data_IF_851907515090
#
_entry.id   IF_851907515090
#
_cell.length_a   1.000
_cell.length_b   1.000
_cell.length_c   1.000
_cell.angle_alpha   90.00
_cell.angle_beta   90.00
_cell.angle_gamma   90.00
#
_symmetry.space_group_name_H-M   'P 1'
#
loop_
_entity.id
_entity.type
_entity.pdbx_description
1 polymer ?
#
# COMPACT_ATOMS: atom_id res chain seq x y z
N UNK A 1 22.31 11.46 -17.06
CA UNK A 1 21.05 10.91 -16.19
C UNK A 1 20.44 10.01 -16.88
N UNK A 2 20.07 8.82 -16.60
CA UNK A 2 19.11 7.55 -17.38
C UNK A 2 17.52 7.50 -16.88
N UNK A 3 16.59 8.49 -17.38
CA UNK A 3 15.18 8.34 -16.90
C UNK A 3 15.27 6.98 -17.42
N UNK A 4 14.51 6.00 -15.99
CA UNK A 4 14.42 4.48 -16.42
C UNK A 4 13.37 4.24 -15.98
N UNK A 5 12.23 3.67 -17.50
CA UNK A 5 11.58 3.68 -17.96
C UNK A 5 10.79 2.20 -17.58
N UNK A 6 9.79 1.85 -17.07
CA UNK A 6 8.96 1.04 -16.72
C UNK A 6 8.70 0.13 -17.75
N UNK A 7 9.58 -0.66 -18.58
CA UNK A 7 9.08 -1.72 -19.87
C UNK A 7 7.94 -2.81 -19.40
N UNK A 8 6.60 -2.89 -19.60
CA UNK A 8 5.37 -3.10 -19.51
C UNK A 8 6.02 -4.66 -21.03
N UNK A 9 6.66 -4.33 -21.70
CA UNK A 9 7.00 -5.36 -22.71
C UNK A 9 7.61 -6.67 -22.08
N UNK A 10 7.49 -8.12 -22.53
CA UNK A 10 8.46 -9.37 -21.84
C UNK A 10 9.65 -9.09 -22.56
N UNK A 11 10.38 -8.02 -21.98
CA UNK A 11 12.14 -8.21 -22.21
C UNK A 11 12.31 -10.02 -22.55
N UNK A 12 12.69 -10.47 -23.19
CA UNK A 12 13.64 -11.74 -23.55
C UNK A 12 14.13 -11.79 -22.14
N UNK A 13 14.27 -12.95 -21.33
CA UNK A 13 14.90 -13.15 -20.47
C UNK A 13 13.80 -13.94 -19.35
N UNK A 14 14.23 -14.02 -18.08
CA UNK A 14 13.41 -15.29 -17.00
C UNK A 14 12.74 -13.61 -16.45
N UNK A 15 11.40 -13.95 -15.98
CA UNK A 15 10.83 -12.60 -15.64
C UNK A 15 11.34 -12.46 -13.94
N UNK A 16 11.95 -11.23 -13.56
CA UNK A 16 12.09 -11.18 -12.23
C UNK A 16 11.09 -11.64 -11.43
N UNK A 17 11.32 -12.32 -10.01
CA UNK A 17 10.84 -12.70 -9.50
C UNK A 17 10.21 -11.53 -8.46
N UNK A 18 10.67 -10.38 -8.18
CA UNK A 18 10.22 -9.41 -7.76
C UNK A 18 10.48 -7.87 -8.65
N UNK A 19 9.43 -7.03 -8.34
CA UNK A 19 9.74 -5.58 -9.15
C UNK A 19 10.56 -4.51 -8.83
N UNK A 20 11.23 -4.97 -7.52
CA UNK A 20 11.97 -4.01 -6.97
C UNK A 20 13.28 -4.37 -7.05
N UNK A 21 14.45 -3.61 -6.53
CA UNK A 21 15.37 -3.91 -6.76
C UNK A 21 15.37 -5.19 -5.63
N UNK A 22 16.37 -6.48 -6.35
CA UNK A 22 16.27 -7.75 -5.52
C UNK A 22 17.99 -8.29 -5.68
N UNK A 23 18.47 -9.08 -4.91
CA UNK A 23 19.78 -9.75 -4.98
C UNK A 23 19.24 -11.08 -4.52
N UNK A 24 19.81 -12.53 -4.93
CA UNK A 24 19.71 -14.18 -5.27
C UNK A 24 20.04 -14.05 -3.90
N UNK A 25 20.00 -14.59 -2.85
CA UNK A 25 20.32 -15.02 -1.70
C UNK A 25 20.15 -16.53 -1.29
N UNK A 26 20.93 -17.25 -0.98
CA UNK A 26 21.27 -18.74 -0.64
C UNK A 26 20.80 -18.81 0.82
N UNK A 27 20.29 -19.75 0.98
CA UNK A 27 19.95 -20.16 2.56
C UNK A 27 19.81 -21.57 2.82
N UNK A 28 20.48 -22.10 4.09
CA UNK A 28 20.19 -22.84 4.52
C UNK A 28 19.18 -23.26 5.55
N UNK A 29 18.03 -23.69 5.06
CA UNK A 29 17.09 -24.13 6.71
C UNK A 29 16.66 -25.14 6.83
N UNK A 30 16.63 -25.73 7.89
CA UNK A 30 15.38 -26.72 8.35
C UNK A 30 14.14 -27.38 7.63
N UNK A 31 14.30 -28.78 7.63
CA UNK A 31 13.03 -28.78 6.11
C UNK A 31 11.94 -28.57 7.32
N UNK A 32 11.60 -28.41 8.03
CA UNK A 32 10.63 -28.04 8.83
C UNK A 32 9.89 -26.99 8.62
N UNK A 33 10.92 -25.54 8.29
CA UNK A 33 10.64 -24.57 7.99
C UNK A 33 10.57 -24.26 5.99
N UNK A 34 11.41 -24.94 5.53
CA UNK A 34 10.93 -25.15 3.96
C UNK A 34 9.60 -25.50 3.77
N UNK A 35 8.56 -26.51 4.49
CA UNK A 35 7.56 -27.05 4.31
C UNK A 35 6.63 -26.22 4.88
N UNK A 36 6.93 -25.30 6.25
CA UNK A 36 5.95 -23.87 7.04
C UNK A 36 5.95 -22.80 5.38
N UNK A 37 6.98 -22.61 5.17
CA UNK A 37 7.12 -21.59 4.28
C UNK A 37 6.52 -22.11 3.06
N UNK A 38 6.27 -23.33 2.38
CA UNK A 38 5.73 -23.66 1.53
C UNK A 38 4.10 -23.43 1.69
N UNK A 39 3.85 -23.82 2.88
CA UNK A 39 1.60 -23.49 3.48
C UNK A 39 1.71 -22.35 3.14
N UNK A 40 2.74 -20.96 3.54
CA UNK A 40 2.54 -19.72 3.25
C UNK A 40 2.41 -19.47 2.31
N UNK A 41 3.56 -19.98 0.88
CA UNK A 41 3.62 -19.58 -0.25
C UNK A 41 4.22 -20.87 -1.35
N UNK A 42 3.25 -21.14 -2.17
CA UNK A 42 4.65 -21.97 -3.49
C UNK A 42 5.48 -21.92 -3.79
N UNK A 43 5.90 -19.82 -3.89
CA UNK A 43 7.23 -19.70 -3.93
C UNK A 43 7.75 -19.35 -2.77
N UNK A 44 9.09 -20.17 -2.04
CA UNK A 44 9.75 -19.90 -0.89
C UNK A 44 10.07 -18.08 -1.05
N UNK A 45 10.60 -17.87 -1.38
CA UNK A 45 11.16 -15.93 -1.85
C UNK A 45 9.66 -15.47 -1.36
N UNK A 46 9.11 -15.55 -1.92
CA UNK A 46 7.51 -15.01 -1.52
C UNK A 46 6.95 -15.24 -0.15
N UNK A 47 7.30 -16.33 0.33
CA UNK A 47 6.86 -16.63 1.31
C UNK A 47 7.63 -16.23 2.68
N UNK A 48 8.64 -15.51 2.56
CA UNK A 48 10.28 -15.58 2.99
C UNK A 48 9.26 -13.83 3.41
N UNK A 49 9.42 -13.00 2.04
CA UNK A 49 8.93 -11.62 1.83
C UNK A 49 7.58 -11.38 2.87
N UNK A 50 6.80 -12.10 2.12
CA UNK A 50 5.08 -12.19 3.20
C UNK A 50 5.66 -12.67 4.78
N UNK A 51 5.94 -13.43 5.26
CA UNK A 51 6.64 -13.48 7.05
C UNK A 51 7.07 -12.01 7.40
N UNK A 52 8.30 -11.79 6.62
CA UNK A 52 9.26 -10.77 6.82
C UNK A 52 8.00 -8.84 6.85
N UNK A 53 6.70 -8.72 6.11
CA UNK A 53 6.63 -8.07 5.93
C UNK A 53 5.92 -7.16 7.69
N UNK A 54 5.34 -7.86 8.01
CA UNK A 54 5.18 -7.53 9.75
C UNK A 54 6.01 -6.86 10.03
N UNK A 55 7.38 -7.39 10.10
CA UNK A 55 8.86 -6.64 10.78
C UNK A 55 9.26 -5.35 9.71
N UNK A 56 8.78 -5.99 8.62
CA UNK A 56 9.11 -4.07 7.76
C UNK A 56 8.40 -3.17 8.14
N UNK A 57 6.64 -3.75 8.16
CA UNK A 57 5.51 -2.57 8.88
C UNK A 57 5.85 -2.37 10.24
N UNK A 58 7.20 -2.67 11.26
CA UNK A 58 7.30 -2.08 12.10
C UNK A 58 8.55 -0.74 12.20
N UNK A 59 8.64 -1.19 11.40
CA UNK A 59 9.58 0.55 10.66
C UNK A 59 8.43 1.89 11.34
N UNK A 60 8.78 2.59 12.41
CA UNK A 60 7.89 3.63 12.93
C UNK A 60 7.63 4.41 11.68
N UNK A 61 6.73 4.32 10.94
CA UNK A 61 6.44 5.26 10.11
C UNK A 61 5.11 6.01 10.95
N UNK A 62 4.74 7.20 9.94
CA UNK A 62 4.12 8.10 10.40
C UNK A 62 2.47 7.54 10.37
N UNK A 63 1.84 8.04 11.27
CA UNK A 63 -0.14 7.55 10.70
C UNK A 63 -0.70 7.97 9.16
N UNK A 64 0.13 8.93 8.76
CA UNK A 64 -0.08 9.52 7.36
C UNK A 64 1.01 10.20 7.29
N UNK A 65 1.69 10.16 5.91
CA UNK A 65 2.92 11.06 5.27
C UNK A 65 2.86 11.15 4.10
N UNK A 66 3.26 12.04 3.42
CA UNK A 66 4.07 12.71 1.74
C UNK A 66 4.71 11.51 1.47
N UNK A 67 4.44 10.53 0.32
CA UNK A 67 5.52 10.01 -0.17
C UNK A 67 5.99 10.60 -1.73
N UNK A 68 6.78 11.54 -1.56
CA UNK A 68 7.59 12.49 -2.73
C UNK A 68 8.18 10.98 -4.04
N UNK A 69 7.70 11.60 -4.92
CA UNK A 69 7.79 11.15 -6.46
C UNK A 69 8.58 12.13 -7.47
N UNK A 70 9.76 12.43 -7.64
CA UNK A 70 9.92 13.49 -8.31
C UNK A 70 8.87 14.95 -7.94
N UNK A 71 8.24 15.68 -8.63
CA UNK A 71 7.80 16.70 -8.34
C UNK A 71 6.48 16.41 -7.79
N UNK A 72 5.85 15.52 -7.67
CA UNK A 72 4.30 14.74 -7.25
C UNK A 72 5.17 14.01 -6.09
N UNK A 73 3.71 14.26 -4.94
CA UNK A 73 3.85 13.65 -3.51
C UNK A 73 2.23 13.08 -3.42
N UNK A 74 2.75 11.94 -2.92
CA UNK A 74 0.82 11.14 -2.67
C UNK A 74 1.00 10.82 -1.37
N UNK A 75 -0.31 11.11 -0.89
CA UNK A 75 -0.18 10.43 0.35
C UNK A 75 -0.17 9.23 0.79
N UNK A 76 0.41 8.21 1.88
CA UNK A 76 0.28 7.41 1.97
C UNK A 76 0.09 7.34 3.90
N UNK A 77 -1.03 6.21 3.98
CA UNK A 77 -1.05 5.89 5.48
C UNK A 77 -0.86 5.02 6.23
N UNK A 78 -0.80 4.59 7.46
CA UNK A 78 -1.20 3.06 8.04
C UNK A 78 -2.51 2.77 7.54
N UNK A 79 -2.39 1.39 7.47
CA UNK A 79 -3.73 0.70 7.10
C UNK A 79 -4.71 0.81 8.13
N UNK A 80 -6.04 1.33 7.70
CA UNK A 80 -6.96 1.60 9.06
C UNK A 80 -8.14 1.61 8.52
N UNK A 81 -9.17 0.08 9.10
CA UNK A 81 -10.08 -0.30 8.81
C UNK A 81 -11.28 0.65 8.91
N UNK A 82 -11.50 1.43 9.79
CA UNK A 82 -12.33 2.69 10.12
C UNK A 82 -11.84 3.30 8.85
N UNK A 83 -10.85 3.49 8.07
CA UNK A 83 -10.65 4.65 6.87
C UNK A 83 -11.47 3.45 5.53
N UNK A 84 -10.97 2.43 5.66
CA UNK A 84 -11.54 1.53 4.72
C UNK A 84 -13.33 1.16 4.66
N UNK A 85 -13.33 0.81 5.86
CA UNK A 85 -15.24 1.45 5.85
C UNK A 85 -16.25 2.69 5.28
N UNK A 86 -15.27 3.98 5.22
CA UNK A 86 -15.88 4.84 4.55
C UNK A 86 -16.23 4.72 3.15
N UNK A 87 -17.67 5.00 3.05
CA UNK A 87 -18.17 4.37 1.62
C UNK A 87 -17.39 5.76 0.64
N UNK A 88 -16.83 4.75 -0.60
CA UNK A 88 -15.71 5.53 -1.80
C UNK A 88 -15.01 5.60 -1.45
N UNK A 89 -14.41 5.08 -0.14
CA UNK A 89 -12.66 5.32 0.19
C UNK A 89 -11.80 3.72 0.13
N UNK A 90 -10.67 3.59 -1.05
CA UNK A 90 -9.93 2.56 -0.99
C UNK A 90 -8.48 2.36 -0.67
N UNK A 91 -8.26 1.59 -0.18
CA UNK A 91 -6.54 1.41 0.42
C UNK A 91 -5.84 0.60 -0.10
N UNK A 92 -5.01 0.92 -1.35
CA UNK A 92 -4.38 0.20 -2.33
C UNK A 92 -2.57 -0.26 -1.28
N UNK A 93 -2.47 -1.47 -0.96
CA UNK A 93 -1.70 -1.64 -0.01
C UNK A 93 -0.20 -1.42 -0.29
N UNK A 94 0.87 -0.91 0.46
CA UNK A 94 2.29 -1.21 -0.21
C UNK A 94 2.95 -2.30 0.31
N UNK A 95 4.13 -2.90 -0.16
CA UNK A 95 4.83 -4.07 0.63
C UNK A 95 5.95 -3.23 1.56
N UNK A 96 5.36 -2.32 2.12
CA UNK A 96 6.34 -1.34 3.03
C UNK A 96 5.27 -1.80 4.21
N UNK A 97 3.65 -2.17 4.35
CA UNK A 97 3.24 -1.86 5.38
C UNK A 97 2.14 -0.78 5.23
N UNK A 98 2.29 0.24 4.49
CA UNK A 98 1.83 1.11 4.03
C UNK A 98 0.40 1.21 2.92
N UNK A 99 -0.42 1.56 2.78
CA UNK A 99 -1.43 1.80 2.44
C UNK A 99 -1.62 3.71 1.36
N UNK A 100 -1.86 3.78 0.27
CA UNK A 100 -2.27 4.67 -0.67
C UNK A 100 -3.70 4.76 -1.04
N UNK A 101 -4.03 6.21 -0.48
CA UNK A 101 -5.38 6.55 -0.20
C UNK A 101 -6.12 6.71 -1.66
N UNK A 102 -6.80 5.80 -2.39
CA UNK A 102 -7.78 5.81 -3.31
C UNK A 102 -9.05 6.14 -3.12
N UNK A 103 -9.80 6.65 -3.60
CA UNK A 103 -11.88 7.33 -4.23
C UNK A 103 -12.22 7.46 -5.22
N UNK A 104 -13.30 6.55 -5.09
CA UNK A 104 -14.23 6.75 -6.60
C UNK A 104 -14.48 8.22 -6.99
N UNK A 105 -14.95 8.42 -8.13
CA UNK A 105 -15.32 9.59 -8.34
C UNK A 105 -16.42 10.66 -7.87
N UNK A 106 -17.27 9.78 -7.13
CA UNK A 106 -17.59 10.47 -6.29
C UNK A 106 -17.48 11.22 -5.18
N UNK A 107 -16.17 11.07 -5.26
CA UNK A 107 -15.51 11.69 -3.69
C UNK A 107 -14.45 12.83 -4.54
N UNK A 108 -14.74 13.97 -3.74
CA UNK A 108 -13.58 15.17 -4.41
C UNK A 108 -13.13 14.66 -3.55
N UNK A 109 -12.42 15.61 -3.37
CA UNK A 109 -10.48 16.39 -2.32
C UNK A 109 -11.24 16.82 -1.25
N UNK A 110 -12.46 17.96 -1.40
CA UNK A 110 -13.09 18.56 -0.11
C UNK A 110 -14.06 17.85 0.29
N UNK A 111 -14.56 16.79 -0.16
CA UNK A 111 -15.54 15.55 0.24
C UNK A 111 -14.72 14.85 1.23
N UNK A 112 -13.51 14.37 0.88
CA UNK A 112 -12.49 13.56 1.54
C UNK A 112 -12.43 14.05 2.97
N UNK A 113 -11.92 15.46 2.51
CA UNK A 113 -11.53 16.74 4.32
C UNK A 113 -12.82 16.55 5.22
N UNK A 114 -13.82 17.28 4.85
CA UNK A 114 -15.33 16.93 5.51
C UNK A 114 -15.34 15.59 5.94
N UNK A 115 -15.35 14.59 4.88
CA UNK A 115 -15.60 13.22 5.99
C UNK A 115 -14.70 12.85 7.00
N UNK A 116 -13.76 13.62 6.68
CA UNK A 116 -11.68 12.98 7.93
C UNK A 116 -12.78 13.95 9.11
N UNK A 117 -13.10 15.34 9.15
CA UNK A 117 -13.40 16.18 9.91
C UNK A 117 -14.25 15.40 10.74
N UNK A 118 -15.74 14.91 9.73
CA UNK A 118 -17.05 14.77 10.81
C UNK A 118 -16.58 13.36 11.46
N UNK A 119 -15.50 12.20 10.85
CA UNK A 119 -15.07 11.32 11.16
C UNK A 119 -14.73 11.54 13.07
N UNK A 120 -13.46 12.44 12.72
CA UNK A 120 -13.00 13.11 14.13
C UNK A 120 -13.81 13.98 15.21
N UNK A 121 -15.11 13.98 14.73
CA UNK A 121 -15.81 14.76 15.67
C UNK A 121 -17.23 13.67 16.20
N UNK A 122 -17.22 12.76 15.35
CA UNK A 122 -17.64 11.58 15.59
C UNK A 122 -17.53 10.68 16.69
N UNK A 123 -16.23 11.02 17.78
CA UNK A 123 -16.00 10.24 18.51
C UNK A 123 -15.34 8.38 18.66
N UNK A 124 -16.24 7.80 17.96
CA UNK A 124 -16.33 6.73 17.76
C UNK A 124 -14.73 6.21 17.36
N UNK A 125 -13.50 6.92 17.47
CA UNK A 125 -12.65 6.64 16.40
C UNK A 125 -11.57 5.96 17.90
N UNK A 126 -10.67 4.88 17.56
CA UNK A 126 -9.14 4.45 18.26
C UNK A 126 -8.38 5.15 18.40
N UNK A 127 -7.85 5.16 19.19
CA UNK A 127 -5.99 5.80 19.07
C UNK A 127 -5.57 6.36 18.48
N UNK A 128 -5.23 5.21 17.60
CA UNK A 128 -4.56 4.97 16.06
C UNK A 128 -5.35 5.52 14.89
N UNK A 129 -6.45 5.33 15.20
CA UNK A 129 -7.39 5.38 13.91
C UNK A 129 -7.52 7.06 14.12
N UNK A 130 -7.59 7.65 15.19
CA UNK A 130 -7.54 8.90 15.37
C UNK A 130 -6.55 9.73 14.65
N UNK A 131 -5.61 9.27 15.17
CA UNK A 131 -3.91 10.12 14.81
C UNK A 131 -3.87 10.08 13.02
N UNK A 132 -4.00 8.93 12.55
CA UNK A 132 -4.14 8.41 11.16
C UNK A 132 -5.16 9.45 10.87
N UNK A 133 -6.73 9.97 11.21
CA UNK A 133 -7.29 10.97 10.01
C UNK A 133 -6.92 11.98 10.57
N UNK A 134 -6.33 12.84 11.96
CA UNK A 134 -5.76 13.79 12.18
C UNK A 134 -4.39 14.17 11.55
N UNK A 135 -3.72 13.12 11.38
CA UNK A 135 -2.33 13.34 9.97
C UNK A 135 -2.77 13.18 8.59
N UNK A 136 -4.05 12.77 8.15
CA UNK A 136 -4.21 13.20 6.75
C UNK A 136 -5.22 14.36 7.00
N UNK A 137 -6.00 14.87 7.87
CA UNK A 137 -6.68 16.37 8.08
C UNK A 137 -5.41 17.29 7.73
N UNK A 138 -4.40 16.90 8.43
CA UNK A 138 -2.87 18.32 8.86
C UNK A 138 -2.58 18.13 7.40
N UNK A 139 -2.21 17.12 6.55
CA UNK A 139 -1.61 17.10 5.29
C UNK A 139 -2.39 18.03 4.73
N UNK A 140 -3.80 17.73 4.36
CA UNK A 140 -4.68 18.06 3.49
C UNK A 140 -5.18 19.96 3.27
N UNK A 141 -4.58 20.44 4.90
CA UNK A 141 -4.94 21.36 5.27
C UNK A 141 -3.85 22.35 5.36
N UNK A 142 -2.90 21.79 5.30
CA UNK A 142 -1.07 22.27 5.23
C UNK A 142 -1.11 22.67 3.35
N UNK A 143 -1.74 21.42 2.73
CA UNK A 143 -1.11 21.37 1.37
C UNK A 143 -2.21 22.85 0.32
N UNK A 144 -3.13 22.83 1.66
CA UNK A 144 -4.36 23.59 0.96
C UNK A 144 -3.54 25.53 0.83
N UNK A 145 -3.10 25.47 2.49
CA UNK A 145 -2.49 26.63 2.63
C UNK A 145 -1.41 27.20 2.03
N UNK A 146 -0.37 26.06 1.86
CA UNK A 146 1.13 26.51 1.15
C UNK A 146 0.56 26.98 -0.18
N UNK A 147 1.88 28.26 -0.63
CA UNK A 147 1.38 28.74 -1.56
C UNK A 147 2.68 27.67 -2.39
N UNK A 148 2.43 27.42 -3.88
CA UNK A 148 3.23 26.81 -4.45
C UNK A 148 3.30 25.01 -4.68
N UNK A 149 2.04 24.43 -3.33
CA UNK A 149 1.46 22.95 -3.80
C UNK A 149 -0.11 23.10 -4.38
N UNK A 150 -0.48 22.14 -5.37
CA UNK A 150 -1.91 21.89 -5.59
C UNK A 150 -1.85 20.65 -5.68
N UNK A 151 -3.22 20.49 -4.74
CA UNK A 151 -3.60 19.06 -4.81
C UNK A 151 -4.89 18.39 -5.61
N UNK A 152 -3.96 17.95 -6.25
CA UNK A 152 -4.59 17.38 -7.50
C UNK A 152 -5.17 15.47 -7.47
N UNK A 153 -6.37 15.43 -7.87
CA UNK A 153 -6.93 13.90 -7.61
C UNK A 153 -6.47 13.63 -9.09
N UNK A 154 -5.77 11.85 -8.87
CA UNK A 154 -5.94 11.72 -10.17
C UNK A 154 -6.13 10.10 -9.74
N UNK A 155 -6.61 9.38 -11.12
CA UNK A 155 -6.70 8.22 -11.08
C UNK A 155 -5.42 6.91 -10.97
N UNK A 156 -5.67 5.72 -10.38
CA UNK A 156 -4.34 4.94 -10.32
C UNK A 156 -4.71 3.61 -10.64
N UNK A 157 -4.03 3.19 -11.74
CA UNK A 157 -4.30 2.02 -11.89
C UNK A 157 -4.14 0.74 -11.09
N UNK A 158 -4.87 -0.15 -10.90
CA UNK A 158 -4.81 -0.94 -10.07
C UNK A 158 -4.77 -2.65 -10.75
N UNK A 159 -3.31 -3.35 -10.46
CA UNK A 159 -3.58 -4.64 -11.41
C UNK A 159 -3.45 -5.72 -10.45
N UNK A 160 -4.35 -6.42 -10.78
CA UNK A 160 -5.16 -7.92 -9.53
C UNK A 160 -4.60 -9.09 -9.99
N UNK A 161 -3.28 -10.04 -9.61
CA UNK A 161 -3.25 -11.30 -10.01
C UNK A 161 -3.92 -12.15 -9.17
N UNK A 162 -5.54 -12.34 -10.32
CA UNK A 162 -6.15 -13.50 -9.23
C UNK A 162 -5.34 -15.00 -9.57
N UNK A 163 -5.49 -15.55 -8.26
CA UNK A 163 -4.96 -16.64 -8.11
C UNK A 163 -5.85 -17.82 -9.23
N UNK A 164 -5.51 -18.80 -10.30
CA UNK A 164 -5.78 -20.10 -10.64
C UNK A 164 -6.23 -21.04 -9.23
N UNK A 165 -7.40 -20.72 -8.80
CA UNK A 165 -7.86 -21.91 -8.08
C UNK A 165 -7.46 -23.30 -9.01
N UNK A 166 -6.35 -24.10 -7.95
CA UNK A 166 -6.22 -25.55 -8.82
C UNK A 166 -7.35 -26.22 -8.40
N UNK A 167 -8.49 -26.32 -9.68
CA UNK A 167 -9.58 -27.33 -9.51
C UNK A 167 -9.49 -28.39 -8.63
N UNK A 168 -10.21 -28.66 -7.82
CA UNK A 168 -10.64 -30.04 -7.09
C UNK A 168 -10.83 -30.81 -8.28
N UNK A 169 -10.39 -31.77 -8.43
CA UNK A 169 -10.39 -33.14 -9.28
C UNK A 169 -9.61 -34.05 -8.62
N UNK A 170 -10.48 -35.26 -8.12
CA UNK A 170 -10.01 -36.42 -8.10
C UNK A 170 -10.91 -37.10 -7.24
N UNK A 171 -12.01 -37.30 -7.38
CA UNK A 171 -12.39 -38.93 -7.93
C UNK A 171 -12.29 -39.68 -6.73
#
# INVERSE_FOLDING_TARGET
>A
MAKRTLSLAPRRGRPRKFIVPSRPITLTLPEQVIEALGRIDGDLGRAVVRLAQPELAKRAHAPAELAAFGRTAVIVVHPSRTLEQQKGVTLVHLPDGRALISFDQSITIGGLELMINDALEAARLTSVDRAVFEAIGNILRTARRSPGTALLQRNIIVVESRRRSKNRRSA
#
